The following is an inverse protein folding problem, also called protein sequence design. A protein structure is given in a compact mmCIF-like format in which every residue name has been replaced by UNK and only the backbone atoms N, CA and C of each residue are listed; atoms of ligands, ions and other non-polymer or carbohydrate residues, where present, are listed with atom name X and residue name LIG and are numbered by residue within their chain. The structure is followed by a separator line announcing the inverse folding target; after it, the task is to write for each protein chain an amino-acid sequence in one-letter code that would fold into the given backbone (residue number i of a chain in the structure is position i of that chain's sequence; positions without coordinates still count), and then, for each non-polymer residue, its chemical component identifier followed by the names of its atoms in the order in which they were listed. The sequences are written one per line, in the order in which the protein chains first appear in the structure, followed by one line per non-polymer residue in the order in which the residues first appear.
data_IF_241173043742
#
_entry.id   IF_241173043742
#
_cell.length_a   1.000
_cell.length_b   1.000
_cell.length_c   1.000
_cell.angle_alpha   90.00
_cell.angle_beta   90.00
_cell.angle_gamma   90.00
#
_symmetry.space_group_name_H-M   'P 1'
#
loop_
_entity.id
_entity.type
_entity.pdbx_description
1 polymer ?
#
# COMPACT_ATOMS: atom_id res chain seq x y z
N UNK A 1 -4.20 24.56 -70.46
CA UNK A 1 -4.38 23.35 -69.66
C UNK A 1 -4.19 24.16 -68.33
N UNK A 2 -5.20 24.47 -67.76
CA UNK A 2 -5.62 24.56 -66.24
C UNK A 2 -4.81 23.64 -65.29
N UNK A 3 -3.48 23.83 -64.92
CA UNK A 3 -3.27 22.84 -63.77
C UNK A 3 -4.37 23.08 -62.79
N UNK A 4 -4.50 21.73 -62.24
CA UNK A 4 -5.82 21.40 -60.85
C UNK A 4 -4.90 21.91 -60.02
N UNK A 5 -5.73 22.71 -59.44
CA UNK A 5 -5.40 23.62 -57.77
C UNK A 5 -5.25 22.55 -56.56
N UNK A 6 -4.36 21.77 -56.30
CA UNK A 6 -4.09 20.89 -54.93
C UNK A 6 -5.42 21.81 -54.59
N UNK A 7 -6.39 21.34 -53.60
CA UNK A 7 -7.40 21.72 -52.66
C UNK A 7 -6.58 21.84 -51.11
N UNK A 8 -5.95 23.29 -50.56
CA UNK A 8 -5.37 22.77 -49.38
C UNK A 8 -3.78 23.31 -49.49
N UNK A 9 -3.58 24.11 -50.46
CA UNK A 9 -2.18 24.47 -50.76
C UNK A 9 -2.16 25.84 -51.76
N UNK A 10 -1.81 26.80 -51.20
CA UNK A 10 -1.57 27.67 -51.26
C UNK A 10 -0.45 28.64 -51.84
N UNK A 11 0.00 29.60 -52.43
CA UNK A 11 0.69 30.63 -52.71
C UNK A 11 1.31 31.33 -51.72
N UNK A 12 1.76 31.48 -50.67
CA UNK A 12 2.09 33.04 -50.11
C UNK A 12 2.76 33.91 -50.60
N UNK A 13 2.52 34.99 -50.12
CA UNK A 13 2.73 36.59 -50.70
C UNK A 13 4.67 36.96 -51.06
N UNK A 14 5.41 36.19 -50.16
CA UNK A 14 6.38 35.62 -50.62
C UNK A 14 7.23 35.09 -51.50
N UNK A 15 6.54 35.00 -52.21
CA UNK A 15 6.54 33.72 -53.54
C UNK A 15 6.79 31.68 -53.12
N UNK A 16 6.66 32.17 -51.76
CA UNK A 16 6.60 30.44 -51.36
C UNK A 16 5.81 29.74 -51.44
N UNK A 17 5.35 28.52 -50.74
CA UNK A 17 4.41 27.78 -51.02
C UNK A 17 3.56 27.27 -49.41
N UNK A 18 2.67 27.38 -48.86
CA UNK A 18 1.95 26.70 -47.96
C UNK A 18 1.01 25.85 -47.84
N UNK A 19 0.93 25.14 -46.99
CA UNK A 19 -0.49 24.20 -46.74
C UNK A 19 -0.95 24.66 -45.62
N UNK A 20 -2.72 24.55 -45.80
CA UNK A 20 -3.53 24.44 -44.97
C UNK A 20 -4.86 23.74 -45.38
N UNK A 21 -4.66 22.60 -44.49
CA UNK A 21 -5.87 22.05 -45.12
C UNK A 21 -6.81 21.00 -43.98
N UNK A 22 -8.11 21.35 -43.61
CA UNK A 22 -8.82 20.29 -43.17
C UNK A 22 -8.51 19.14 -43.63
N UNK A 23 -8.47 17.56 -42.63
CA UNK A 23 -8.52 16.50 -43.06
C UNK A 23 -8.84 15.41 -41.66
N UNK A 24 -10.24 14.96 -41.77
CA UNK A 24 -10.28 14.06 -40.66
C UNK A 24 -10.45 14.44 -39.57
N UNK A 25 -10.87 15.89 -39.07
CA UNK A 25 -10.70 16.29 -37.95
C UNK A 25 -10.01 17.28 -36.89
N UNK A 26 -9.10 17.32 -38.32
CA UNK A 26 -7.33 17.93 -37.78
C UNK A 26 -6.58 18.99 -38.58
N UNK A 27 -6.53 19.85 -38.83
CA UNK A 27 -5.71 20.80 -39.39
C UNK A 27 -4.44 20.89 -40.04
N UNK A 28 -4.02 20.45 -40.89
CA UNK A 28 -3.09 20.75 -41.42
C UNK A 28 -2.32 21.66 -41.62
N UNK A 29 -1.33 22.02 -41.33
CA UNK A 29 -0.83 23.78 -41.52
C UNK A 29 0.81 23.59 -41.28
N UNK A 30 1.66 23.71 -42.67
CA UNK A 30 2.88 24.32 -43.01
C UNK A 30 3.52 25.26 -43.82
N UNK A 31 4.66 26.19 -43.59
CA UNK A 31 4.65 27.41 -44.42
C UNK A 31 5.95 27.03 -44.97
N UNK A 32 6.49 27.59 -45.88
CA UNK A 32 8.02 27.34 -46.61
C UNK A 32 8.18 26.64 -47.59
N UNK A 33 7.37 26.04 -48.23
CA UNK A 33 7.88 25.66 -49.37
C UNK A 33 8.44 26.19 -50.64
N UNK A 34 9.32 25.22 -51.44
CA UNK A 34 10.45 26.29 -52.27
C UNK A 34 9.11 25.89 -53.76
N UNK A 35 8.48 24.80 -53.69
CA UNK A 35 7.90 24.79 -54.93
C UNK A 35 5.98 24.20 -54.17
N UNK A 36 5.42 24.28 -55.56
CA UNK A 36 3.36 23.54 -55.37
C UNK A 36 3.93 21.93 -54.86
N UNK A 37 4.98 21.47 -55.91
CA UNK A 37 5.31 20.20 -55.62
C UNK A 37 5.92 19.49 -54.04
N UNK A 38 6.60 20.22 -53.57
CA UNK A 38 6.95 20.16 -52.42
C UNK A 38 5.77 19.67 -50.95
N UNK A 39 4.97 21.54 -51.27
CA UNK A 39 4.20 21.57 -50.51
C UNK A 39 3.21 20.59 -51.07
N UNK A 40 2.38 20.27 -51.66
CA UNK A 40 2.01 18.95 -52.02
C UNK A 40 2.47 17.18 -51.63
N UNK A 41 3.59 17.24 -51.91
CA UNK A 41 3.99 15.96 -51.33
C UNK A 41 3.59 16.20 -50.02
N UNK A 42 3.95 16.85 -49.30
CA UNK A 42 3.87 17.23 -48.02
C UNK A 42 2.35 17.11 -47.51
N UNK A 43 1.35 17.64 -47.90
CA UNK A 43 0.11 17.60 -47.70
C UNK A 43 -0.57 15.80 -48.15
N UNK A 44 0.04 15.56 -49.45
CA UNK A 44 0.08 14.12 -49.20
C UNK A 44 0.03 12.74 -48.18
N UNK A 45 1.36 13.01 -47.90
CA UNK A 45 2.38 12.41 -46.66
C UNK A 45 1.40 12.20 -45.58
N UNK A 46 1.13 13.70 -45.37
CA UNK A 46 0.17 14.20 -44.02
C UNK A 46 -0.89 13.39 -43.84
N UNK A 47 -1.66 13.04 -45.23
CA UNK A 47 -3.23 13.12 -45.54
C UNK A 47 -2.99 11.33 -45.32
N UNK A 48 -1.82 10.86 -45.54
CA UNK A 48 -1.41 8.96 -45.86
C UNK A 48 -0.99 8.78 -44.38
N UNK A 49 -0.27 9.54 -44.15
CA UNK A 49 0.00 9.00 -42.37
C UNK A 49 -1.16 9.07 -41.06
N UNK A 50 -2.49 10.13 -41.39
CA UNK A 50 -3.71 10.30 -41.14
C UNK A 50 -4.29 8.93 -40.92
N UNK A 51 -4.18 8.55 -42.71
CA UNK A 51 -4.88 7.85 -43.26
C UNK A 51 -4.54 6.49 -42.75
N UNK A 52 -3.65 5.68 -42.46
CA UNK A 52 -2.22 4.97 -41.75
C UNK A 52 -3.27 4.46 -40.45
N UNK A 53 -2.82 5.73 -40.02
CA UNK A 53 -3.45 5.80 -38.54
C UNK A 53 -4.98 5.32 -38.26
N UNK A 54 -5.96 5.96 -38.89
CA UNK A 54 -7.67 5.75 -39.25
C UNK A 54 -7.94 4.70 -40.08
N UNK A 55 -6.98 4.09 -41.04
CA UNK A 55 -7.79 2.88 -41.98
C UNK A 55 -6.80 1.47 -41.56
N UNK A 56 -5.64 1.63 -41.50
CA UNK A 56 -4.96 0.22 -41.28
C UNK A 56 -4.23 -0.14 -39.62
N UNK A 57 -5.47 0.85 -38.80
CA UNK A 57 -5.33 0.58 -37.29
C UNK A 57 -4.02 0.24 -36.70
N UNK A 58 -2.94 1.32 -37.02
CA UNK A 58 -1.77 1.94 -36.40
C UNK A 58 -2.05 2.33 -35.23
N UNK A 59 -1.54 1.83 -34.48
CA UNK A 59 -1.10 2.40 -32.68
C UNK A 59 -0.23 3.18 -32.76
N UNK A 60 -0.70 4.21 -32.43
CA UNK A 60 0.55 5.04 -31.61
C UNK A 60 1.26 4.28 -30.86
N UNK A 61 3.09 4.93 -30.70
CA UNK A 61 3.74 3.86 -30.22
C UNK A 61 4.05 4.98 -28.81
N UNK A 62 3.13 4.35 -27.96
CA UNK A 62 3.60 5.41 -26.28
C UNK A 62 4.54 4.95 -25.61
N UNK A 63 5.62 5.65 -25.39
CA UNK A 63 6.30 4.86 -23.85
C UNK A 63 6.07 4.55 -23.09
N UNK A 64 6.71 3.87 -21.95
CA UNK A 64 6.32 3.30 -20.18
C UNK A 64 6.43 4.28 -19.29
N UNK A 65 7.07 5.44 -20.03
CA UNK A 65 6.92 7.30 -18.94
C UNK A 65 5.69 8.07 -18.99
N UNK A 66 5.64 7.69 -20.40
CA UNK A 66 4.09 9.01 -20.81
C UNK A 66 2.86 7.66 -20.03
N UNK A 67 2.56 6.87 -19.98
CA UNK A 67 1.86 5.51 -19.58
C UNK A 67 1.88 5.93 -17.77
N UNK A 68 2.99 5.85 -17.58
CA UNK A 68 2.66 6.01 -15.84
C UNK A 68 2.72 7.47 -15.51
N UNK A 69 2.98 8.70 -16.13
CA UNK A 69 2.53 10.08 -16.33
C UNK A 69 0.51 9.91 -16.52
N UNK A 70 0.43 9.29 -17.36
CA UNK A 70 -0.94 9.02 -17.44
C UNK A 70 -2.04 8.48 -16.26
N UNK A 71 -0.69 6.83 -16.39
CA UNK A 71 -1.81 6.73 -14.91
C UNK A 71 -1.86 7.16 -13.50
N UNK A 72 -0.73 8.07 -13.08
CA UNK A 72 -0.64 8.68 -12.14
C UNK A 72 -1.75 10.10 -11.96
N UNK A 73 -2.03 10.68 -13.60
CA UNK A 73 -3.31 11.56 -13.54
C UNK A 73 -4.08 11.01 -13.21
N UNK A 74 -5.16 10.04 -13.79
CA UNK A 74 -5.59 9.28 -13.56
C UNK A 74 -6.22 8.82 -12.57
N UNK A 75 -5.52 8.11 -11.44
CA UNK A 75 -6.01 7.20 -10.49
C UNK A 75 -5.71 8.78 -8.98
N UNK A 76 -4.85 9.93 -9.60
CA UNK A 76 -4.75 10.99 -9.05
C UNK A 76 -6.52 11.83 -8.89
N UNK A 77 -6.78 11.73 -9.95
CA UNK A 77 -8.47 12.49 -10.15
C UNK A 77 -9.39 11.57 -9.31
N UNK A 78 -9.19 9.81 -9.18
CA UNK A 78 -9.85 8.99 -8.52
C UNK A 78 -9.73 9.07 -6.98
N UNK A 79 -8.53 10.05 -6.71
CA UNK A 79 -8.09 10.26 -5.33
C UNK A 79 -7.85 8.85 -4.67
N UNK A 80 -6.92 7.90 -5.45
CA UNK A 80 -5.98 6.90 -4.87
C UNK A 80 -5.47 7.01 -3.74
N UNK A 81 -5.53 6.54 -2.77
CA UNK A 81 -4.56 6.42 -1.24
C UNK A 81 -3.22 6.29 -1.50
N UNK A 82 -3.14 5.10 -2.40
CA UNK A 82 -1.84 4.58 -2.69
C UNK A 82 -0.84 5.32 -3.29
N UNK A 83 -1.61 6.10 -4.18
CA UNK A 83 -1.01 6.74 -5.39
C UNK A 83 0.69 7.59 -5.12
N UNK A 84 0.77 8.14 -3.98
CA UNK A 84 1.89 9.18 -3.21
C UNK A 84 3.02 7.71 -3.48
N UNK A 85 2.75 6.34 -2.78
CA UNK A 85 3.93 5.05 -2.43
C UNK A 85 3.87 4.54 -4.09
N UNK A 86 3.42 4.39 -4.86
CA UNK A 86 3.32 3.80 -6.49
C UNK A 86 3.72 5.29 -6.87
N UNK A 87 3.61 6.13 -6.85
CA UNK A 87 4.62 7.30 -7.63
C UNK A 87 6.35 6.95 -7.16
N UNK A 88 6.43 6.44 -5.96
CA UNK A 88 7.92 6.35 -5.48
C UNK A 88 7.99 5.10 -6.24
N UNK A 89 7.26 4.15 -6.10
CA UNK A 89 8.18 2.91 -6.88
C UNK A 89 7.72 2.99 -8.48
N UNK A 90 7.02 3.59 -8.89
CA UNK A 90 7.18 4.14 -10.17
C UNK A 90 8.87 4.93 -10.59
N UNK A 91 9.22 5.95 -9.68
CA UNK A 91 10.15 6.74 -10.33
C UNK A 91 11.55 5.82 -10.77
N UNK A 92 11.75 5.01 -10.10
CA UNK A 92 12.99 4.03 -10.45
C UNK A 92 12.76 3.64 -11.71
N UNK A 93 11.57 2.80 -12.03
CA UNK A 93 11.10 2.60 -13.38
C UNK A 93 11.18 3.33 -14.43
N UNK A 94 10.85 4.70 -14.09
CA UNK A 94 10.69 5.35 -15.18
C UNK A 94 12.40 5.93 -15.85
N UNK A 95 13.18 6.12 -14.38
CA UNK A 95 14.69 6.72 -14.90
C UNK A 95 15.52 5.37 -15.57
N UNK A 96 14.74 4.11 -15.71
CA UNK A 96 15.62 3.00 -16.12
C UNK A 96 15.26 2.79 -17.43
N UNK A 97 13.54 2.37 -17.16
CA UNK A 97 12.87 1.76 -18.37
C UNK A 97 11.97 2.72 -18.82
N UNK A 98 11.75 4.08 -18.74
CA UNK A 98 10.89 4.80 -19.21
C UNK A 98 10.68 5.38 -20.64
N UNK A 99 11.92 5.43 -21.32
CA UNK A 99 11.84 5.28 -22.91
C UNK A 99 11.38 3.97 -23.82
N UNK A 100 11.20 3.13 -23.13
CA UNK A 100 11.04 1.67 -23.45
C UNK A 100 9.71 1.85 -24.36
N UNK A 101 9.25 1.35 -25.30
CA UNK A 101 8.02 1.38 -26.21
C UNK A 101 7.14 1.06 -25.15
N UNK A 102 5.68 1.21 -24.98
CA UNK A 102 5.04 0.40 -24.09
C UNK A 102 4.36 -1.08 -24.87
N UNK A 103 4.12 -1.16 -25.86
CA UNK A 103 4.36 -2.11 -26.61
C UNK A 103 5.40 -3.02 -26.78
N UNK A 104 6.72 -3.02 -26.10
CA UNK A 104 7.85 -3.44 -25.99
C UNK A 104 8.11 -4.17 -24.72
N UNK A 105 7.23 -3.45 -24.14
CA UNK A 105 7.52 -4.14 -22.23
C UNK A 105 7.51 -5.44 -21.71
N UNK A 106 8.29 -5.86 -21.75
CA UNK A 106 8.19 -7.75 -21.41
C UNK A 106 9.93 -7.62 -20.25
N UNK A 107 9.82 -9.07 -19.77
CA UNK A 107 10.34 -9.37 -18.62
C UNK A 107 11.83 -9.24 -19.13
N UNK A 108 12.28 -9.08 -20.47
CA UNK A 108 13.62 -8.94 -20.62
C UNK A 108 13.72 -7.09 -20.36
N UNK A 109 12.85 -6.09 -20.96
CA UNK A 109 13.31 -4.67 -20.82
C UNK A 109 12.85 -4.51 -19.43
N UNK A 110 12.41 -4.99 -18.68
CA UNK A 110 12.22 -4.44 -17.23
C UNK A 110 13.50 -5.29 -16.05
N UNK A 111 14.07 -6.49 -17.39
CA UNK A 111 15.37 -7.45 -16.25
C UNK A 111 16.66 -5.73 -15.68
N UNK A 112 16.68 -4.58 -16.25
CA UNK A 112 17.81 -3.67 -16.27
C UNK A 112 17.32 -3.34 -14.77
N UNK A 113 15.85 -2.80 -14.48
CA UNK A 113 15.45 -2.34 -13.39
C UNK A 113 15.77 -3.29 -12.20
N UNK A 114 15.34 -4.63 -12.48
CA UNK A 114 15.12 -5.59 -11.47
C UNK A 114 16.68 -5.86 -11.15
N UNK A 115 17.75 -5.93 -11.76
CA UNK A 115 19.08 -6.19 -11.76
C UNK A 115 19.17 -5.32 -10.74
N UNK A 116 19.17 -3.65 -11.15
CA UNK A 116 19.46 -2.48 -10.12
C UNK A 116 19.06 -2.44 -9.10
N UNK A 117 18.03 -2.74 -8.57
CA UNK A 117 16.87 -2.85 -7.50
C UNK A 117 17.55 -3.40 -6.50
N UNK A 118 17.82 -4.81 -7.22
CA UNK A 118 18.71 -6.29 -6.19
C UNK A 118 20.47 -5.47 -6.29
N UNK A 119 20.68 -5.04 -6.63
CA UNK A 119 22.12 -4.69 -6.53
C UNK A 119 21.71 -3.36 -5.65
N UNK A 120 20.86 -2.55 -5.44
CA UNK A 120 20.83 -1.86 -4.12
C UNK A 120 19.73 -2.59 -3.06
N UNK A 121 20.42 -4.11 -2.69
CA UNK A 121 19.96 -4.56 -1.67
C UNK A 121 18.73 -4.19 -1.40
N UNK A 122 17.42 -3.75 -2.09
CA UNK A 122 16.41 -3.73 -2.37
C UNK A 122 15.40 -5.49 -1.81
N UNK A 123 14.33 -5.18 -1.25
CA UNK A 123 14.08 -7.04 -0.64
C UNK A 123 12.97 -7.42 -2.54
N UNK A 124 12.81 -8.88 -2.53
CA UNK A 124 12.24 -9.06 -3.57
C UNK A 124 10.43 -8.28 -3.42
N UNK A 125 10.38 -8.87 -2.92
CA UNK A 125 8.58 -8.04 -2.15
C UNK A 125 8.61 -6.25 -2.86
N UNK A 126 9.71 -5.76 -2.50
CA UNK A 126 9.77 -4.07 -2.73
C UNK A 126 10.01 -3.84 -4.14
N UNK A 127 10.40 -4.81 -5.00
CA UNK A 127 10.79 -4.71 -6.45
C UNK A 127 9.49 -5.70 -6.95
N UNK A 128 8.65 -6.60 -6.78
CA UNK A 128 7.39 -6.68 -7.04
C UNK A 128 6.46 -5.74 -6.65
N UNK A 129 6.50 -4.56 -6.22
CA UNK A 129 5.69 -3.65 -5.55
C UNK A 129 5.29 -2.95 -7.22
N UNK A 130 7.06 -2.18 -7.39
CA UNK A 130 6.97 -1.54 -8.31
C UNK A 130 6.66 -2.16 -9.92
N UNK A 131 6.94 -3.92 -9.75
CA UNK A 131 6.66 -4.23 -10.99
C UNK A 131 5.03 -4.48 -11.44
N UNK A 132 4.09 -4.50 -9.95
CA UNK A 132 3.18 -4.63 -9.92
C UNK A 132 2.22 -3.72 -10.53
N UNK A 133 2.44 -2.49 -10.39
CA UNK A 133 2.37 -1.28 -10.82
C UNK A 133 2.34 -1.13 -12.19
N UNK A 134 3.47 -1.41 -13.02
CA UNK A 134 3.80 -1.68 -14.62
C UNK A 134 2.60 -2.41 -14.61
N UNK A 135 2.84 -3.35 -14.09
CA UNK A 135 1.92 -4.29 -14.60
C UNK A 135 0.19 -4.40 -14.98
N UNK A 136 0.28 -3.24 -13.46
CA UNK A 136 -1.71 -2.47 -13.70
C UNK A 136 -1.81 -1.44 -14.48
N UNK A 137 -0.75 -0.68 -15.14
CA UNK A 137 -0.13 0.37 -16.20
C UNK A 137 -0.64 -0.48 -17.50
N UNK A 138 -0.39 -1.43 -17.88
CA UNK A 138 0.08 -2.26 -19.54
C UNK A 138 -1.22 -2.83 -19.13
N UNK A 139 -2.07 -3.27 -18.21
CA UNK A 139 -3.76 -4.06 -18.24
C UNK A 139 -4.70 -2.85 -18.12
N UNK A 140 -4.73 -1.61 -17.84
CA UNK A 140 -5.35 0.03 -18.02
C UNK A 140 -4.80 0.10 -19.60
N UNK A 141 -3.75 0.08 -19.90
CA UNK A 141 -3.78 0.23 -21.40
C UNK A 141 -4.28 -0.59 -22.28
N UNK A 142 -4.09 -2.18 -22.32
CA UNK A 142 -4.96 -2.72 -23.13
C UNK A 142 -6.51 -2.94 -22.73
N UNK A 143 -7.29 -2.40 -21.80
CA UNK A 143 -8.40 -2.72 -21.43
C UNK A 143 -9.34 -1.49 -21.04
N UNK A 144 -8.97 -0.56 -20.57
CA UNK A 144 -9.85 0.75 -20.41
C UNK A 144 -9.38 2.14 -21.23
N UNK A 145 -7.84 2.19 -21.40
CA UNK A 145 -7.64 3.33 -22.27
C UNK A 145 -7.18 3.41 -23.95
N UNK A 146 -7.84 4.57 -24.55
CA UNK A 146 -8.29 4.49 -25.65
C UNK A 146 -7.29 5.78 -25.87
N UNK A 147 -7.07 5.15 -27.46
CA UNK A 147 -6.31 6.43 -28.23
C UNK A 147 -7.96 7.34 -28.99
N UNK A 148 -7.15 8.55 -29.36
CA UNK A 148 -8.35 9.56 -30.13
C UNK A 148 -9.24 8.68 -31.40
N UNK A 149 -8.72 7.75 -32.25
CA UNK A 149 -9.14 7.15 -32.65
C UNK A 149 -9.90 6.00 -32.59
N UNK A 150 -10.19 5.26 -30.97
CA UNK A 150 -10.71 4.58 -30.37
C UNK A 150 -10.40 3.34 -30.53
N UNK A 151 -9.31 2.93 -30.45
CA UNK A 151 -8.27 1.74 -30.01
C UNK A 151 -7.48 1.61 -28.76
N UNK A 152 -7.51 0.60 -28.06
CA UNK A 152 -6.74 0.47 -27.14
C UNK A 152 -5.06 0.84 -27.17
N UNK A 153 -4.50 1.42 -26.32
CA UNK A 153 -2.97 1.90 -26.40
C UNK A 153 -2.01 0.73 -25.98
N UNK A 154 -2.68 -0.50 -26.02
CA UNK A 154 -2.41 -1.87 -26.04
C UNK A 154 -2.97 -2.73 -26.35
N UNK A 155 -2.64 -3.77 -27.64
CA UNK A 155 -3.72 -5.04 -28.00
C UNK A 155 -3.83 -5.83 -26.50
N UNK A 156 -2.67 -6.23 -26.20
CA UNK A 156 -2.68 -7.34 -25.04
C UNK A 156 -1.43 -6.94 -24.03
N UNK A 157 -2.02 -6.89 -22.97
CA UNK A 157 -0.52 -6.80 -21.50
C UNK A 157 -0.04 -7.86 -22.05
N UNK A 158 1.77 -7.35 -21.59
CA UNK A 158 2.39 -8.55 -21.61
C UNK A 158 2.09 -9.25 -19.90
N UNK A 159 2.64 -10.81 -20.51
CA UNK A 159 3.12 -11.06 -18.93
C UNK A 159 4.51 -10.51 -18.30
N UNK A 160 4.33 -10.04 -17.33
CA UNK A 160 5.20 -9.46 -16.10
C UNK A 160 5.28 -10.82 -14.89
N UNK A 161 6.50 -11.27 -15.62
CA UNK A 161 6.99 -12.11 -14.01
C UNK A 161 7.49 -11.51 -12.43
N UNK A 162 6.56 -11.75 -11.67
CA UNK A 162 7.19 -11.60 -9.94
C UNK A 162 8.18 -12.27 -9.28
N UNK A 163 9.15 -11.74 -8.87
CA UNK A 163 10.16 -12.28 -7.86
C UNK A 163 9.72 -13.18 -7.13
N UNK A 164 10.07 -14.62 -6.89
CA UNK A 164 9.94 -15.66 -6.01
C UNK A 164 10.61 -15.17 -4.60
N UNK A 165 9.42 -14.76 -3.47
CA UNK A 165 9.49 -14.48 -2.31
C UNK A 165 10.23 -15.18 -1.55
N UNK A 166 11.63 -15.78 -1.43
CA UNK A 166 12.87 -16.45 -0.91
C UNK A 166 13.60 -15.21 0.07
N UNK A 167 13.25 -14.05 0.57
CA UNK A 167 13.73 -13.05 1.53
C UNK A 167 12.83 -12.26 2.54
N UNK A 168 11.62 -13.40 2.66
CA UNK A 168 10.63 -12.47 3.54
C UNK A 168 10.84 -12.91 4.85
N UNK A 169 10.85 -12.04 5.71
CA UNK A 169 11.36 -12.04 7.19
C UNK A 169 10.02 -12.89 7.95
N UNK A 170 10.27 -13.79 8.66
CA UNK A 170 9.59 -15.13 9.24
C UNK A 170 8.67 -13.65 10.60
N UNK A 171 7.32 -14.16 10.44
CA UNK A 171 6.61 -13.64 11.41
C UNK A 171 7.48 -14.07 12.99
N UNK A 172 7.47 -13.34 13.67
CA UNK A 172 8.09 -13.30 15.16
C UNK A 172 7.51 -13.21 16.60
N UNK A 173 6.27 -13.85 16.56
CA UNK A 173 5.77 -13.79 17.88
C UNK A 173 6.66 -13.60 19.20
N UNK A 174 6.63 -12.82 20.53
CA UNK A 174 7.22 -12.90 20.91
C UNK A 174 6.66 -13.70 22.66
N UNK A 175 7.04 -14.28 23.16
CA UNK A 175 6.95 -15.06 24.66
C UNK A 175 6.44 -14.39 25.45
N UNK A 176 6.09 -14.41 26.86
CA UNK A 176 5.85 -13.91 28.07
C UNK A 176 6.36 -12.97 28.72
N UNK A 177 7.65 -13.94 28.31
CA UNK A 177 9.08 -13.15 29.44
C UNK A 177 9.76 -11.83 28.31
N UNK A 178 9.52 -12.34 26.99
CA UNK A 178 9.88 -11.04 26.21
C UNK A 178 9.32 -9.87 26.35
N UNK A 179 7.26 -10.61 26.19
CA UNK A 179 6.61 -8.91 26.55
C UNK A 179 6.67 -8.53 27.92
N UNK A 180 7.04 -8.98 29.12
CA UNK A 180 6.99 -8.34 30.34
C UNK A 180 8.69 -7.72 30.15
N UNK A 181 9.49 -8.02 29.49
CA UNK A 181 10.77 -7.58 29.45
C UNK A 181 10.61 -6.15 28.35
N UNK A 182 9.75 -6.01 27.14
CA UNK A 182 9.75 -5.12 26.57
C UNK A 182 8.77 -4.07 27.26
N UNK A 183 7.61 -4.57 28.08
CA UNK A 183 6.77 -3.43 28.72
C UNK A 183 7.88 -2.45 29.68
N UNK A 184 8.54 -3.47 30.58
CA UNK A 184 9.27 -2.43 31.14
C UNK A 184 10.56 -1.66 30.87
N UNK A 185 10.69 -1.68 29.71
CA UNK A 185 11.70 -0.86 29.03
C UNK A 185 11.13 0.34 28.34
N UNK A 186 9.72 0.08 28.18
CA UNK A 186 9.21 0.75 26.82
C UNK A 186 8.75 1.70 27.90
N UNK A 187 8.43 3.44 27.41
CA UNK A 187 7.95 4.55 28.12
C UNK A 187 6.34 4.08 28.35
N UNK A 188 5.58 4.68 29.35
CA UNK A 188 3.83 4.56 30.06
C UNK A 188 3.44 4.29 28.98
N UNK A 189 3.43 5.23 28.16
CA UNK A 189 2.35 5.67 27.19
C UNK A 189 1.88 4.47 25.95
N UNK A 190 3.62 4.03 25.54
CA UNK A 190 4.10 3.03 24.75
C UNK A 190 3.53 1.29 25.36
N UNK A 191 4.02 1.36 26.53
CA UNK A 191 3.63 0.28 27.35
C UNK A 191 2.60 -0.68 27.38
N UNK A 192 1.40 0.86 27.43
CA UNK A 192 0.22 0.53 27.58
C UNK A 192 -0.44 0.50 26.05
N UNK A 193 0.20 1.25 25.20
CA UNK A 193 -0.12 1.01 23.32
C UNK A 193 0.10 -0.50 22.70
N UNK A 194 1.03 -0.57 23.29
CA UNK A 194 1.91 -2.65 23.06
C UNK A 194 0.59 -3.60 23.90
N UNK A 195 0.68 -3.27 25.23
CA UNK A 195 -0.42 -4.29 26.15
C UNK A 195 -1.36 -4.27 25.71
N UNK A 196 -2.32 -3.31 24.81
CA UNK A 196 -3.60 -3.01 24.02
C UNK A 196 -3.81 -3.66 22.75
N UNK A 197 -2.80 -3.67 22.51
CA UNK A 197 -2.75 -4.17 20.96
C UNK A 197 -2.09 -6.05 21.04
N UNK A 198 -1.72 -6.12 22.28
CA UNK A 198 -1.29 -7.83 22.23
C UNK A 198 -2.55 -8.45 23.26
N UNK A 199 -3.79 -7.33 23.75
CA UNK A 199 -5.04 -8.00 23.50
C UNK A 199 -5.93 -7.59 23.06
N UNK A 200 -5.83 -7.27 21.94
CA UNK A 200 -7.19 -6.73 21.00
C UNK A 200 -6.59 -7.46 19.12
N UNK A 201 -5.41 -7.28 18.73
CA UNK A 201 -4.37 -7.65 17.56
C UNK A 201 -5.11 -7.02 16.48
N UNK A 202 -5.43 -5.42 16.66
CA UNK A 202 -5.42 -4.86 15.92
C UNK A 202 -4.09 -4.22 15.19
N UNK A 203 -4.28 -3.57 13.71
CA UNK A 203 -3.10 -2.65 13.41
C UNK A 203 -2.87 -1.30 13.93
N UNK A 204 -1.45 -1.28 13.75
CA UNK A 204 -0.86 0.32 14.66
C UNK A 204 -1.39 0.97 14.50
N UNK A 205 -1.68 1.47 12.66
CA UNK A 205 -3.06 2.55 12.11
C UNK A 205 -4.44 2.43 13.26
N UNK A 206 -4.65 1.37 13.45
CA UNK A 206 -6.07 1.85 14.57
C UNK A 206 -5.59 1.85 15.63
N UNK A 207 -4.49 1.44 16.75
CA UNK A 207 -4.51 2.14 17.90
C UNK A 207 -4.08 3.35 17.70
N UNK A 208 -3.35 3.28 17.07
CA UNK A 208 -2.44 5.31 16.94
C UNK A 208 -4.28 6.20 16.89
N UNK A 209 -5.05 6.06 16.01
CA UNK A 209 -6.18 6.70 15.45
C UNK A 209 -7.21 6.50 16.41
N UNK A 210 -7.37 5.82 17.66
CA UNK A 210 -8.39 4.78 18.88
C UNK A 210 -9.35 6.61 19.13
N UNK A 211 -10.54 6.26 18.57
CA UNK A 211 -11.45 7.52 19.47
C UNK A 211 -12.31 6.84 20.67
N UNK A 212 -12.60 7.60 21.00
CA UNK A 212 -13.87 7.84 21.99
C UNK A 212 -15.50 7.96 21.30
N UNK A 213 -15.31 8.70 20.09
CA UNK A 213 -16.51 8.61 19.23
C UNK A 213 -17.07 7.59 18.72
N UNK A 214 -15.76 5.98 18.74
CA UNK A 214 -16.16 5.20 17.96
C UNK A 214 -16.79 4.26 19.20
N UNK A 215 -16.37 4.22 20.54
CA UNK A 215 -16.75 3.65 21.51
C UNK A 215 -18.54 3.23 21.83
N UNK A 216 -18.66 2.12 21.85
CA UNK A 216 -19.82 1.50 22.19
C UNK A 216 -19.73 0.89 23.82
N UNK A 217 -20.50 1.12 24.89
CA UNK A 217 -20.36 0.27 25.69
C UNK A 217 -21.66 -0.82 25.91
N UNK A 218 -21.21 -2.29 25.77
CA UNK A 218 -22.29 -3.11 25.29
C UNK A 218 -22.14 -4.16 26.64
N UNK A 219 -23.05 -3.99 26.89
CA UNK A 219 -23.48 -5.74 28.33
C UNK A 219 -23.65 -6.60 27.12
N UNK A 220 -22.22 -7.49 27.55
CA UNK A 220 -22.33 -8.70 27.08
C UNK A 220 -22.81 -9.99 27.89
N UNK A 221 -23.24 -9.80 29.17
CA UNK A 221 -23.48 -10.69 29.90
C UNK A 221 -24.15 -10.02 31.21
N UNK A 222 -25.21 -10.31 32.51
CA UNK A 222 -25.54 -9.81 33.47
C UNK A 222 -24.45 -9.25 33.92
N UNK A 223 -24.59 -7.33 33.92
CA UNK A 223 -23.81 -6.93 34.83
C UNK A 223 -22.24 -7.03 34.42
N UNK A 224 -21.91 -7.47 32.89
CA UNK A 224 -20.30 -7.43 32.41
C UNK A 224 -20.79 -6.39 31.43
N UNK A 225 -20.37 -5.14 31.24
CA UNK A 225 -19.88 -4.03 30.42
C UNK A 225 -19.04 -4.03 29.75
N UNK A 226 -18.91 -4.00 28.68
CA UNK A 226 -17.43 -4.13 27.94
C UNK A 226 -17.24 -3.12 27.10
N UNK A 227 -16.37 -2.49 26.65
CA UNK A 227 -15.86 -1.24 25.84
C UNK A 227 -16.02 -1.73 24.23
N UNK A 228 -16.55 -1.66 23.19
CA UNK A 228 -16.83 -2.38 21.66
C UNK A 228 -16.35 -0.94 20.80
N UNK A 229 -15.04 -0.67 19.93
CA UNK A 229 -14.88 0.18 19.40
C UNK A 229 -15.52 -0.55 17.99
N UNK A 230 -16.05 0.88 17.09
CA UNK A 230 -16.62 -0.11 15.76
C UNK A 230 -15.89 1.10 15.19
N UNK A 231 -14.91 0.67 14.40
CA UNK A 231 -13.37 1.37 13.59
C UNK A 231 -14.76 2.07 12.35
N UNK A 232 -14.25 2.98 11.63
CA UNK A 232 -14.52 3.44 10.81
C UNK A 232 -13.92 2.66 9.34
N UNK A 233 -14.54 2.50 8.07
CA UNK A 233 -13.81 1.66 7.00
C UNK A 233 -12.54 1.97 6.46
N UNK A 234 -12.82 3.62 6.62
CA UNK A 234 -11.69 4.93 6.02
C UNK A 234 -10.12 4.13 7.07
N UNK A 235 -10.29 3.82 8.58
CA UNK A 235 -9.28 3.39 9.31
C UNK A 235 -9.11 2.06 9.09
N UNK A 236 -9.49 1.09 8.00
CA UNK A 236 -9.51 -0.29 7.69
C UNK A 236 -8.92 -0.78 6.59
N UNK A 237 -7.67 -1.51 6.77
CA UNK A 237 -7.30 -2.32 5.21
C UNK A 237 -8.16 -2.61 4.13
N UNK A 238 -8.17 -1.72 3.63
CA UNK A 238 -8.95 -1.57 2.13
C UNK A 238 -10.13 -1.23 2.18
N UNK A 239 -10.61 -0.27 2.93
CA UNK A 239 -11.45 0.38 3.48
C UNK A 239 -12.92 0.06 2.72
N UNK A 240 -13.14 -1.36 2.55
CA UNK A 240 -14.30 -1.98 2.41
C UNK A 240 -15.59 -1.71 3.55
N UNK A 241 -15.17 -2.37 4.71
CA UNK A 241 -15.98 -2.24 5.54
C UNK A 241 -15.36 -2.01 7.01
N UNK A 242 -16.44 -1.31 8.61
CA UNK A 242 -16.25 -1.06 9.44
C UNK A 242 -15.76 -2.44 10.15
N UNK A 243 -14.95 -2.50 11.26
CA UNK A 243 -14.54 -3.49 12.08
C UNK A 243 -14.90 -3.18 13.72
N UNK A 244 -15.02 -4.34 14.57
CA UNK A 244 -15.16 -3.75 15.86
C UNK A 244 -13.73 -4.34 16.18
N UNK A 245 -13.39 -3.51 17.70
CA UNK A 245 -12.49 -4.18 18.58
C UNK A 245 -13.20 -4.38 20.08
N UNK A 246 -12.90 -5.68 20.48
CA UNK A 246 -13.81 -5.93 21.41
C UNK A 246 -12.80 -6.11 22.90
N UNK A 247 -12.73 -5.06 24.13
CA UNK A 247 -12.01 -4.93 25.17
C UNK A 247 -11.78 -6.71 26.35
N UNK A 248 -11.24 -6.87 26.02
CA UNK A 248 -11.07 -7.82 27.13
C UNK A 248 -10.85 -7.34 28.37
N UNK A 249 -10.71 -7.86 29.82
CA UNK A 249 -10.43 -7.77 30.80
C UNK A 249 -9.20 -6.72 30.70
N UNK A 250 -8.13 -6.67 30.39
CA UNK A 250 -7.36 -6.29 30.39
C UNK A 250 -7.16 -4.84 29.40
N UNK A 251 -7.44 -5.06 28.22
CA UNK A 251 -7.28 -4.33 27.41
C UNK A 251 -8.51 -2.65 27.45
N UNK A 252 -9.99 -3.43 28.68
CA UNK A 252 -11.01 -2.54 29.18
C UNK A 252 -10.22 -2.06 30.33
N UNK A 253 -8.69 -2.08 31.13
CA UNK A 253 -8.47 -1.35 32.03
C UNK A 253 -7.38 -0.38 32.06
N UNK A 254 -7.13 -0.62 30.48
CA UNK A 254 -5.96 0.13 29.65
C UNK A 254 -7.25 1.45 29.66
N UNK A 255 -7.98 1.23 28.42
CA UNK A 255 -8.65 2.18 28.39
C UNK A 255 -9.65 2.98 29.33
N UNK A 256 -9.86 2.43 30.46
CA UNK A 256 -10.42 3.21 31.80
C UNK A 256 -9.22 3.89 32.27
N UNK A 257 -7.95 4.13 32.30
CA UNK A 257 -6.89 4.51 32.32
C UNK A 257 -6.14 5.83 31.74
N UNK A 258 -6.76 5.48 30.21
CA UNK A 258 -6.69 7.08 29.24
C UNK A 258 -8.12 7.56 29.38
N UNK A 259 -9.00 7.38 30.17
CA UNK A 259 -10.38 8.54 30.44
C UNK A 259 -9.70 9.96 30.85
N UNK A 260 -9.97 10.84 30.44
CA UNK A 260 -9.88 12.42 30.57
C UNK A 260 -8.12 13.06 30.32
N UNK A 261 -7.30 12.19 29.93
CA UNK A 261 -6.22 12.42 29.66
C UNK A 261 -6.11 13.27 27.90
N UNK A 262 -7.26 13.21 26.96
CA UNK A 262 -7.76 13.75 25.96
C UNK A 262 -8.91 13.47 25.72
N UNK A 263 -9.77 14.75 24.79
CA UNK A 263 -10.68 14.71 24.68
C UNK A 263 -11.61 13.73 23.26
N UNK A 264 -10.55 13.39 22.29
CA UNK A 264 -10.93 12.65 21.19
C UNK A 264 -10.13 11.45 20.88
N UNK A 265 -9.22 11.63 21.19
CA UNK A 265 -7.72 10.01 21.41
C UNK A 265 -7.90 9.18 22.60
N UNK A 266 -8.22 7.94 22.38
CA UNK A 266 -8.14 7.42 23.59
C UNK A 266 -6.49 7.09 24.08
N UNK A 267 -5.61 6.60 23.22
CA UNK A 267 -3.72 7.06 23.04
C UNK A 267 -3.20 7.82 23.05
N UNK A 268 -2.54 8.79 24.57
CA UNK A 268 -1.93 9.84 24.04
C UNK A 268 -0.62 9.61 24.65
N UNK A 269 0.17 11.04 24.43
CA UNK A 269 1.92 10.87 25.26
C UNK A 269 1.77 11.99 25.53
N UNK A 270 2.05 12.14 26.90
CA UNK A 270 2.56 13.57 27.46
C UNK A 270 4.10 13.67 27.42
N UNK A 271 5.02 14.91 27.34
CA UNK A 271 6.09 15.30 27.65
C UNK A 271 5.83 15.57 29.22
N UNK A 272 7.33 15.07 29.98
CA UNK A 272 7.14 15.87 31.60
C UNK A 272 7.43 17.87 31.69
N UNK A 273 7.07 18.11 31.95
CA UNK A 273 6.72 19.22 32.57
C UNK A 273 7.70 19.33 33.67
N UNK A 274 8.84 20.47 33.59
CA UNK A 274 9.85 20.98 34.25
C UNK A 274 9.82 21.79 35.34
N UNK A 275 8.58 22.90 35.31
CA UNK A 275 7.60 23.59 35.69
C UNK A 275 7.36 22.87 36.71
N UNK A 276 7.23 23.54 38.18
CA UNK A 276 6.41 23.02 39.15
C UNK A 276 4.80 23.73 39.17
N UNK A 277 3.49 23.07 39.56
CA UNK A 277 2.55 23.54 39.06
C UNK A 277 1.83 23.24 37.58
N UNK A 278 2.38 22.71 36.84
CA UNK A 278 1.77 22.89 35.48
C UNK A 278 1.85 21.33 34.73
N UNK A 279 0.64 21.42 34.87
CA UNK A 279 0.45 19.90 34.19
C UNK A 279 0.48 19.74 32.71
N UNK A 280 1.06 18.38 32.69
CA UNK A 280 1.25 18.16 31.37
C UNK A 280 0.28 17.91 30.11
N UNK A 281 0.53 18.45 29.20
CA UNK A 281 -0.62 18.20 28.08
C UNK A 281 -0.60 17.08 27.13
N UNK A 282 -1.42 16.40 27.46
CA UNK A 282 -1.21 15.48 26.51
C UNK A 282 -1.75 15.19 25.21
N UNK A 283 -1.05 15.16 24.19
CA UNK A 283 -1.28 15.11 22.52
C UNK A 283 -1.33 13.33 22.03
N UNK A 284 -2.15 13.16 21.13
CA UNK A 284 -2.45 12.69 20.02
C UNK A 284 -0.73 11.74 19.68
N UNK A 285 -0.51 10.36 19.75
CA UNK A 285 0.72 9.81 19.21
C UNK A 285 0.02 9.27 17.88
N UNK A 286 1.01 9.56 17.06
CA UNK A 286 0.21 9.66 15.34
C UNK A 286 1.38 8.25 14.82
N UNK A 287 2.41 7.78 15.61
CA UNK A 287 2.75 6.86 15.57
C UNK A 287 3.44 5.85 16.48
N UNK A 288 3.46 4.40 16.91
CA UNK A 288 3.98 3.49 17.61
C UNK A 288 5.22 3.26 17.29
N UNK A 289 5.56 2.97 15.62
CA UNK A 289 6.75 2.87 15.59
C UNK A 289 8.04 3.65 15.54
N UNK A 290 8.20 4.14 16.79
CA UNK A 290 9.16 5.46 16.67
C UNK A 290 10.27 5.31 17.77
N UNK A 291 11.03 6.03 17.57
CA UNK A 291 12.18 5.97 17.94
C UNK A 291 11.96 5.07 19.74
N UNK A 292 11.27 5.46 20.32
CA UNK A 292 10.60 4.93 21.77
C UNK A 292 10.65 3.46 21.33
N UNK A 293 9.68 2.92 20.72
CA UNK A 293 9.68 1.82 20.18
C UNK A 293 10.88 1.12 19.71
N UNK A 294 11.76 1.69 19.01
CA UNK A 294 13.10 0.91 18.85
C UNK A 294 14.33 0.76 20.16
N UNK A 295 14.17 2.16 20.82
CA UNK A 295 14.70 2.06 21.90
C UNK A 295 14.64 1.02 22.50
N UNK A 296 13.22 0.95 22.89
CA UNK A 296 13.02 -0.14 24.08
C UNK A 296 13.31 -2.22 23.49
N UNK A 297 12.96 -2.03 22.33
CA UNK A 297 13.37 -3.18 21.30
C UNK A 297 14.92 -3.28 21.49
N UNK A 298 15.76 -2.68 21.36
CA UNK A 298 17.09 -2.27 21.59
C UNK A 298 17.34 -2.73 23.13
N UNK A 299 17.08 -1.56 24.11
CA UNK A 299 16.85 -2.37 25.44
C UNK A 299 16.37 -3.51 26.00
N UNK A 300 15.66 -4.28 24.96
CA UNK A 300 15.30 -5.30 25.55
C UNK A 300 15.99 -6.77 25.15
N UNK A 301 17.01 -6.46 24.34
CA UNK A 301 17.31 -7.10 23.23
C UNK A 301 16.68 -8.41 22.39
N UNK A 302 15.72 -7.39 22.00
CA UNK A 302 14.37 -8.03 20.98
C UNK A 302 14.55 -7.62 19.36
N UNK A 303 14.84 -8.39 18.35
CA UNK A 303 14.54 -7.35 16.95
C UNK A 303 13.06 -8.17 16.48
N UNK A 304 12.33 -6.95 16.75
CA UNK A 304 10.90 -7.46 16.65
C UNK A 304 10.05 -6.07 16.22
N UNK A 305 9.11 -6.65 15.28
CA UNK A 305 8.19 -5.46 14.48
C UNK A 305 6.78 -5.39 14.87
N UNK A 306 6.70 -4.57 15.30
CA UNK A 306 5.34 -3.71 15.45
C UNK A 306 4.20 -4.74 14.99
N UNK A 307 4.22 -5.22 14.02
CA UNK A 307 3.02 -6.30 12.95
C UNK A 307 3.63 -7.91 14.33
N UNK A 308 4.46 -7.92 14.93
CA UNK A 308 5.13 -9.36 15.59
C UNK A 308 3.93 -9.13 16.87
N UNK A 309 3.26 -8.29 17.47
CA UNK A 309 2.69 -8.26 18.42
C UNK A 309 0.84 -8.37 18.06
N UNK A 310 1.00 -8.26 16.87
CA UNK A 310 -0.74 -9.11 16.37
C UNK A 310 -0.32 -10.43 15.99
N UNK A 311 0.71 -10.66 15.63
CA UNK A 311 1.22 -12.06 14.91
C UNK A 311 1.33 -13.19 16.57
N UNK A 312 1.52 -12.67 17.54
CA UNK A 312 1.43 -12.98 19.17
C UNK A 312 0.03 -13.45 19.46
N UNK A 313 -0.85 -12.05 19.07
CA UNK A 313 -1.93 -12.66 19.47
C UNK A 313 -2.58 -13.69 18.82
N UNK A 314 -2.48 -14.17 17.23
CA UNK A 314 -2.98 -15.14 16.56
C UNK A 314 -2.37 -16.63 17.11
N UNK A 315 -0.97 -16.38 17.54
CA UNK A 315 -0.38 -17.31 17.86
C UNK A 315 -1.15 -17.83 18.95
N UNK A 316 -1.28 -17.18 20.22
CA UNK A 316 -1.79 -17.20 22.04
C UNK A 316 -3.31 -17.45 21.17
N UNK A 317 -4.27 -17.49 20.27
CA UNK A 317 -5.43 -17.59 20.01
C UNK A 317 -5.46 -19.12 19.70
N UNK A 318 -4.86 -19.55 18.77
CA UNK A 318 -4.27 -20.91 17.95
C UNK A 318 -4.29 -21.77 19.56
N UNK A 319 -2.84 -21.37 20.55
CA UNK A 319 -2.35 -22.04 21.24
C UNK A 319 -3.82 -22.26 22.32
N UNK A 320 -4.72 -21.44 22.70
CA UNK A 320 -5.91 -21.34 23.20
C UNK A 320 -6.93 -22.31 22.67
N UNK A 321 -6.60 -22.93 21.96
CA UNK A 321 -7.76 -23.60 20.66
C UNK A 321 -9.12 -22.92 20.36
N UNK A 322 -8.93 -21.45 20.30
CA UNK A 322 -9.97 -20.79 20.01
C UNK A 322 -10.30 -21.37 18.32
N UNK A 323 -11.46 -21.04 17.60
CA UNK A 323 -11.45 -21.29 16.20
C UNK A 323 -10.81 -20.62 15.39
N UNK A 324 -10.75 -20.69 14.13
CA UNK A 324 -10.21 -20.15 13.11
C UNK A 324 -11.10 -18.69 12.82
N UNK A 325 -12.22 -19.12 12.73
CA UNK A 325 -13.66 -18.53 12.49
C UNK A 325 -13.45 -16.99 13.29
N UNK A 326 -13.27 -17.16 14.65
CA UNK A 326 -13.23 -16.19 15.65
C UNK A 326 -11.83 -15.62 15.40
N UNK A 327 -10.46 -16.83 15.36
CA UNK A 327 -9.07 -15.97 15.31
C UNK A 327 -9.41 -14.56 14.13
N UNK A 328 -9.81 -14.85 13.02
CA UNK A 328 -10.27 -14.58 11.59
C UNK A 328 -10.61 -13.19 11.62
N UNK A 329 -12.29 -13.19 12.30
CA UNK A 329 -12.76 -12.21 13.01
C UNK A 329 -12.49 -11.34 13.90
N UNK A 330 -11.35 -11.52 14.81
CA UNK A 330 -10.84 -11.00 16.05
C UNK A 330 -9.47 -9.84 15.22
N UNK A 331 -8.97 -10.66 13.96
CA UNK A 331 -7.65 -10.59 13.35
C UNK A 331 -8.42 -9.38 12.25
N UNK A 332 -9.35 -9.85 11.83
CA UNK A 332 -9.89 -8.64 10.71
C UNK A 332 -9.25 -9.29 9.80
N UNK A 333 -8.96 -10.92 9.53
CA UNK A 333 -8.74 -11.51 8.29
C UNK A 333 -9.74 -11.59 7.32
N UNK A 334 -9.68 -10.87 5.80
CA UNK A 334 -11.11 -10.86 5.27
C UNK A 334 -11.07 -12.46 4.48
N UNK A 335 -12.14 -13.48 4.64
CA UNK A 335 -12.64 -14.21 4.03
C UNK A 335 -14.43 -13.79 3.26
N UNK A 336 -14.00 -13.49 1.96
CA UNK A 336 -15.26 -12.79 1.45
C UNK A 336 -15.97 -11.90 1.67
N UNK A 337 -17.21 -11.57 1.17
CA UNK A 337 -18.44 -10.76 1.24
C UNK A 337 -19.47 -10.83 2.32
N UNK A 338 -18.36 -10.46 3.98
CA UNK A 338 -19.76 -10.80 4.59
C UNK A 338 -19.64 -9.49 5.70
N UNK A 339 -20.77 -9.08 4.86
CA UNK A 339 -21.54 -7.40 6.05
C UNK A 339 -21.78 -7.97 7.19
N UNK A 340 -20.52 -7.66 8.67
CA UNK A 340 -20.89 -8.12 9.83
C UNK A 340 -22.03 -7.29 10.25
N UNK A 341 -22.74 -7.75 10.53
CA UNK A 341 -23.78 -7.71 11.92
C UNK A 341 -23.59 -8.00 13.06
N UNK A 342 -22.73 -7.10 13.76
CA UNK A 342 -22.31 -8.20 15.28
C UNK A 342 -23.38 -7.96 16.10
N UNK A 343 -23.62 -9.36 16.48
CA UNK A 343 -24.28 -9.96 17.31
C UNK A 343 -24.19 -9.44 18.82
N UNK A 344 -24.69 -9.49 20.15
CA UNK A 344 -24.36 -9.43 21.16
C UNK A 344 -23.56 -10.91 21.79
N UNK A 345 -23.90 -11.54 20.68
CA UNK A 345 -23.21 -13.16 20.94
C UNK A 345 -22.31 -13.44 20.53
N UNK A 346 -21.80 -12.96 19.18
CA UNK A 346 -20.58 -12.42 18.94
C UNK A 346 -19.53 -11.89 19.34
N UNK A 347 -20.29 -10.48 19.92
CA UNK A 347 -19.03 -9.68 21.15
C UNK A 347 -18.73 -10.73 22.52
N UNK A 348 -19.68 -10.92 22.28
CA UNK A 348 -19.26 -12.19 23.75
C UNK A 348 -18.10 -13.93 23.51
N UNK A 349 -18.69 -13.92 21.80
CA UNK A 349 -17.10 -15.09 21.82
C UNK A 349 -15.97 -14.58 21.36
N UNK A 350 -16.06 -13.24 20.71
CA UNK A 350 -14.63 -12.58 20.46
C UNK A 350 -14.31 -12.24 22.27
N UNK A 351 -14.94 -11.85 23.01
CA UNK A 351 -14.16 -11.29 24.23
C UNK A 351 -14.20 -12.56 24.99
N UNK A 352 -14.35 -13.43 24.97
CA UNK A 352 -14.07 -15.09 25.77
C UNK A 352 -12.91 -15.59 25.30
N UNK A 353 -12.94 -15.31 23.97
CA UNK A 353 -11.39 -15.86 23.12
C UNK A 353 -10.03 -14.99 23.53
N UNK A 354 -10.59 -13.54 23.96
CA UNK A 354 -9.47 -12.86 23.70
C UNK A 354 -9.09 -13.00 26.04
N UNK A 355 -10.07 -13.09 26.35
CA UNK A 355 -9.60 -13.16 27.63
C UNK A 355 -9.15 -14.97 28.06
N UNK A 356 -9.20 -15.82 27.01
CA UNK A 356 -8.03 -16.78 27.44
C UNK A 356 -6.85 -16.33 27.34
N UNK A 357 -6.72 -15.48 26.80
CA UNK A 357 -5.19 -15.09 26.18
C UNK A 357 -4.69 -13.79 26.74
N UNK A 358 -5.05 -13.79 27.94
CA UNK A 358 -4.60 -12.34 28.74
C UNK A 358 -2.96 -12.42 29.71
N UNK A 359 -3.04 -14.08 30.36
CA UNK A 359 -2.08 -14.38 31.39
C UNK A 359 -1.60 -15.21 30.59
N UNK A 360 -0.49 -15.88 31.17
CA UNK A 360 0.40 -17.28 30.93
C UNK A 360 -0.46 -18.20 31.30
N UNK A 361 -0.98 -18.66 30.59
CA UNK A 361 -1.73 -20.41 31.14
C UNK A 361 -0.37 -21.03 31.43
N UNK A 362 -0.04 -22.00 31.84
CA UNK A 362 1.09 -23.17 32.48
C UNK A 362 1.88 -23.47 31.07
N UNK A 363 1.09 -23.23 30.38
CA UNK A 363 2.13 -24.09 29.00
C UNK A 363 2.91 -22.98 28.25
N UNK A 364 3.60 -22.72 28.53
CA UNK A 364 4.49 -21.85 27.60
C UNK A 364 4.71 -22.69 26.19
N UNK A 365 3.82 -22.70 25.57
CA UNK A 365 4.40 -23.34 23.87
C UNK A 365 5.20 -22.80 23.25
N UNK A 366 7.35 -22.80 23.15
CA UNK A 366 7.70 -21.93 22.99
C UNK A 366 7.30 -22.65 21.61
N UNK A 367 7.44 -21.75 20.59
CA UNK A 367 8.18 -21.62 18.94
C UNK A 367 8.83 -22.48 18.64
N UNK A 368 8.53 -23.85 18.50
CA UNK A 368 9.71 -24.53 17.97
C UNK A 368 11.04 -24.53 17.14
N UNK A 369 10.49 -23.74 16.09
CA UNK A 369 11.00 -22.68 15.18
C UNK A 369 12.22 -21.77 16.02
N UNK A 370 11.81 -21.25 16.81
CA UNK A 370 12.07 -20.25 17.63
C UNK A 370 13.46 -20.65 18.94
N UNK A 371 12.71 -21.89 19.11
CA UNK A 371 14.22 -22.86 20.19
C UNK A 371 14.85 -23.24 19.45
N UNK A 372 14.63 -23.73 18.15
CA UNK A 372 15.40 -24.47 17.12
C UNK A 372 16.66 -23.49 16.75
N UNK A 373 16.19 -22.32 16.31
CA UNK A 373 17.20 -21.23 15.72
C UNK A 373 18.46 -20.80 17.04
N UNK A 374 17.89 -21.08 17.84
CA UNK A 374 18.86 -20.79 18.87
C UNK A 374 19.67 -22.05 19.36
N UNK A 375 19.38 -23.27 19.31
CA UNK A 375 20.04 -24.32 18.83
C UNK A 375 21.01 -24.67 17.62
N UNK A 376 20.21 -24.08 16.36
CA UNK A 376 21.11 -24.34 15.29
C UNK A 376 21.82 -23.56 15.01
N UNK A 377 22.94 -23.40 14.47
CA UNK A 377 23.83 -21.98 13.72
C UNK A 377 23.33 -21.89 12.37
N UNK A 378 22.48 -21.25 12.26
CA UNK A 378 22.40 -20.62 11.00
C UNK A 378 23.45 -20.27 9.77
N UNK A 379 23.95 -21.36 9.81
CA UNK A 379 25.14 -20.94 8.40
C UNK A 379 24.61 -20.51 7.56
N UNK A 380 23.47 -19.22 6.65
CA UNK A 380 24.21 -18.78 5.72
C UNK A 380 25.15 -18.97 5.45
N UNK A 381 25.74 -18.74 3.93
CA UNK A 381 27.01 -18.69 3.41
C UNK A 381 26.86 -17.66 3.45
N UNK A 382 28.60 -16.60 3.69
CA UNK A 382 29.31 -15.65 3.76
C UNK A 382 28.62 -14.92 2.16
N UNK A 383 27.49 -13.57 1.99
CA UNK A 383 27.40 -13.05 0.84
C UNK A 383 29.02 -12.13 0.91
N UNK A 384 29.65 -12.98 -0.08
CA UNK A 384 31.11 -12.40 -0.14
C UNK A 384 30.47 -10.99 -0.41
N UNK A 385 31.06 -10.07 0.07
CA UNK A 385 31.06 -8.54 -0.43
C UNK A 385 32.20 -8.66 -0.99
N UNK A 386 31.66 -8.82 -2.61
CA UNK A 386 32.96 -8.49 -3.21
C UNK A 386 33.06 -6.71 -3.54
N UNK A 387 34.76 -6.53 -3.42
CA UNK A 387 35.23 -4.84 -3.14
C UNK A 387 34.67 -4.07 -4.54
#
# INVERSE_FOLDING_TARGET
MGRSKTPGVYQAADGGWEVDAWYKRGRIRKRGFASHAEAEGYLIKEKEARRKVILLGERPVITLEAAAAHYIEVEGERGKVSLATEIYMLQPVVAICGQVALNMVSNQTLKPFVDARLADGLKRKTVNNALSVVRRICNLAARDWRHENGMAWLETAPLITLLELSDQRPARPISWAEQRTLLKKSPAHLAQMILFDTNTGVREDVVVNLRWEWEARVEIRPGLVVSVFVVPRRYVKGRKHERIIVCNSVAQSIVDAQRGLHEDRVFTYFRAVKKPGKVPKHKATDSMNNTAWQNACDAAGLDIRLHDLRHTVGMRLREAGVSERTQDEILWHSKGTMTNHYAVAQVREIYDALELIKEPTGHESVNVLALVRGQVPQNSPPQRKTA
#
